data_IF_181537991409
#
_entry.id   IF_181537991409
#
_cell.length_a   1.000
_cell.length_b   1.000
_cell.length_c   1.000
_cell.angle_alpha   90.00
_cell.angle_beta   90.00
_cell.angle_gamma   90.00
#
_symmetry.space_group_name_H-M   'P 1'
#
loop_
_entity.id
_entity.type
_entity.pdbx_description
1 polymer ?
#
# COMPACT_ATOMS: atom_id res chain seq x y z
N UNK A 1 0.13 -4.39 2.96
CA UNK A 1 -1.22 -4.47 3.87
C UNK A 1 -1.19 -5.27 5.15
N UNK A 2 -1.04 -6.73 5.35
CA UNK A 2 -1.12 -7.64 6.52
C UNK A 2 0.49 -6.86 7.60
N UNK A 3 1.34 -7.22 7.03
CA UNK A 3 2.91 -6.93 7.26
C UNK A 3 2.73 -5.46 8.01
N UNK A 4 2.32 -4.45 7.99
CA UNK A 4 1.95 -2.95 7.91
C UNK A 4 0.96 -2.96 9.46
N UNK A 5 0.13 -3.70 9.48
CA UNK A 5 -0.97 -3.77 10.70
C UNK A 5 -0.46 -4.99 11.69
N UNK A 6 0.61 -5.91 10.94
CA UNK A 6 0.95 -6.45 12.75
C UNK A 6 2.41 -5.77 13.33
N UNK A 7 2.84 -4.99 12.41
CA UNK A 7 3.75 -4.03 12.78
C UNK A 7 3.10 -3.10 13.81
N UNK A 8 2.38 -1.88 13.60
CA UNK A 8 1.31 -1.47 13.73
C UNK A 8 0.53 -2.11 15.19
N UNK A 9 0.39 -2.75 14.93
CA UNK A 9 -0.49 -3.68 16.70
C UNK A 9 0.85 -4.37 17.58
N UNK A 10 2.39 -4.19 17.04
CA UNK A 10 3.25 -4.64 18.05
C UNK A 10 3.95 -3.74 18.79
N UNK A 11 4.19 -3.02 17.55
CA UNK A 11 5.02 -1.60 18.12
C UNK A 11 4.06 -0.45 19.27
N UNK A 12 2.83 -0.13 18.81
CA UNK A 12 1.79 1.30 19.33
C UNK A 12 1.60 0.36 20.48
N UNK A 13 1.89 1.45 21.81
CA UNK A 13 1.21 1.31 22.60
C UNK A 13 -0.37 1.21 22.93
N UNK A 14 -1.23 0.33 23.15
CA UNK A 14 -2.10 -0.41 23.27
C UNK A 14 -2.94 -1.09 22.14
N UNK A 15 -1.82 -1.98 21.11
CA UNK A 15 -2.24 -2.67 20.60
C UNK A 15 -3.45 -2.52 19.24
N UNK A 16 -3.48 -1.28 18.88
CA UNK A 16 -4.43 -0.93 17.96
C UNK A 16 -4.51 -1.73 16.60
N UNK A 17 -5.68 -1.40 16.21
CA UNK A 17 -5.69 -2.29 14.80
C UNK A 17 -5.93 -1.49 13.73
N UNK A 18 -4.87 -1.22 12.93
CA UNK A 18 -5.02 -0.53 11.82
C UNK A 18 -6.16 -1.04 10.54
N UNK A 19 -8.10 -0.89 10.42
CA UNK A 19 -8.63 -0.79 9.50
C UNK A 19 -7.92 -0.50 8.18
N UNK A 20 -8.04 -1.68 6.96
CA UNK A 20 -6.83 -1.15 5.83
C UNK A 20 -8.12 -0.82 4.80
N UNK A 21 -8.46 0.45 4.09
CA UNK A 21 -9.07 0.52 2.84
C UNK A 21 -9.15 -0.09 1.66
N UNK A 22 -9.49 -1.19 1.61
CA UNK A 22 -8.93 -1.64 0.24
C UNK A 22 -9.65 -1.47 -1.08
N UNK A 23 -9.42 -1.09 -1.93
CA UNK A 23 -9.79 -0.76 -3.63
C UNK A 23 -10.90 -1.79 -4.03
N UNK A 24 -11.96 -1.88 -4.75
CA UNK A 24 -12.79 -2.68 -5.09
C UNK A 24 -12.77 -3.38 -5.85
N UNK A 25 -11.22 -3.17 -6.85
CA UNK A 25 -10.92 -4.55 -7.42
C UNK A 25 -10.76 -5.91 -6.45
N UNK A 26 -10.17 -6.14 -5.65
CA UNK A 26 -9.95 -6.98 -4.69
C UNK A 26 -11.34 -7.93 -4.61
N UNK A 27 -12.60 -6.95 -4.79
CA UNK A 27 -13.89 -7.64 -4.09
C UNK A 27 -14.42 -8.42 -5.43
N UNK A 28 -13.71 -8.11 -6.71
CA UNK A 28 -14.69 -9.06 -7.56
C UNK A 28 -14.06 -10.74 -7.53
N UNK A 29 -12.92 -11.05 -6.42
CA UNK A 29 -12.13 -12.76 -6.52
C UNK A 29 -13.17 -13.29 -5.75
N UNK A 30 -13.84 -14.30 -6.02
CA UNK A 30 -14.99 -14.73 -5.12
C UNK A 30 -14.22 -15.37 -3.62
N UNK A 31 -13.45 -15.83 -3.23
CA UNK A 31 -12.20 -16.11 -2.18
C UNK A 31 -11.67 -15.27 -1.19
N UNK A 32 -11.01 -14.07 -2.01
CA UNK A 32 -10.61 -12.96 -1.54
C UNK A 32 -11.40 -12.31 -0.85
N UNK A 33 -13.01 -11.55 -1.22
CA UNK A 33 -13.67 -10.86 -0.95
C UNK A 33 -14.19 -11.39 -0.09
N UNK A 34 -14.65 -12.66 0.44
CA UNK A 34 -15.27 -13.05 1.60
C UNK A 34 -13.56 -12.81 3.12
N UNK A 35 -12.13 -13.26 2.93
CA UNK A 35 -11.31 -13.11 3.13
C UNK A 35 -10.96 -11.54 4.09
N UNK A 36 -11.47 -10.69 2.74
CA UNK A 36 -11.14 -9.24 2.85
C UNK A 36 -12.16 -8.55 3.76
N UNK A 37 -13.37 -9.21 3.59
CA UNK A 37 -14.48 -8.63 4.53
C UNK A 37 -14.44 -8.97 5.70
N UNK A 38 -13.75 -10.22 6.04
CA UNK A 38 -13.34 -10.78 7.58
C UNK A 38 -12.65 -9.60 8.43
N UNK A 39 -11.07 -9.78 7.84
CA UNK A 39 -10.43 -8.84 8.39
C UNK A 39 -10.50 -7.60 8.55
N UNK A 40 -12.20 -7.28 8.52
CA UNK A 40 -11.97 -5.46 8.49
C UNK A 40 -12.10 -4.48 7.71
N UNK A 41 -11.39 -4.92 7.28
CA UNK A 41 -11.19 -4.18 5.33
C UNK A 41 -12.25 -3.58 4.83
N UNK A 42 -12.87 -2.31 4.71
CA UNK A 42 -14.07 -1.41 4.49
C UNK A 42 -13.85 -1.34 3.04
N UNK A 43 -14.79 -1.15 2.21
CA UNK A 43 -15.21 -0.83 1.15
C UNK A 43 -14.56 0.70 0.69
N UNK A 44 -13.30 0.99 0.11
CA UNK A 44 -13.03 2.35 -0.02
C UNK A 44 -13.33 3.75 -0.27
N UNK A 45 -14.95 3.71 0.78
CA UNK A 45 -15.73 4.72 0.47
C UNK A 45 -14.95 5.76 1.20
N UNK A 46 -15.15 7.25 0.74
CA UNK A 46 -14.07 8.34 1.98
C UNK A 46 -15.46 8.38 2.95
N UNK A 47 -17.06 8.22 3.20
CA UNK A 47 -17.63 8.05 3.90
C UNK A 47 -16.98 7.03 5.22
N UNK A 48 -16.74 5.98 5.13
CA UNK A 48 -16.88 4.99 5.75
C UNK A 48 -15.34 5.17 6.62
N UNK A 49 -14.31 6.04 5.83
CA UNK A 49 -13.18 6.18 6.37
C UNK A 49 -13.25 7.57 7.05
N UNK A 50 -14.02 7.99 6.97
CA UNK A 50 -14.26 9.20 8.11
C UNK A 50 -14.89 9.28 9.03
N UNK A 51 -16.03 8.03 8.68
CA UNK A 51 -16.53 7.50 10.24
C UNK A 51 -15.46 6.98 10.84
N UNK A 52 -14.46 5.89 10.60
CA UNK A 52 -13.49 5.60 11.37
C UNK A 52 -12.49 6.44 12.04
N UNK A 53 -11.97 7.18 11.64
CA UNK A 53 -11.24 8.36 12.25
C UNK A 53 -11.62 9.30 12.84
N UNK A 54 -13.37 9.49 13.03
CA UNK A 54 -14.03 10.20 13.87
C UNK A 54 -14.27 9.29 15.24
N UNK A 55 -14.39 8.44 14.74
CA UNK A 55 -14.54 7.30 16.56
C UNK A 55 -12.69 6.71 17.00
N UNK A 56 -11.63 7.39 16.65
CA UNK A 56 -10.50 7.22 17.04
C UNK A 56 -10.02 6.00 16.36
N UNK A 57 -10.64 5.47 15.33
CA UNK A 57 -9.52 3.74 14.89
C UNK A 57 -8.41 4.84 13.84
N UNK A 58 -7.46 3.43 13.15
CA UNK A 58 -6.28 3.96 12.66
C UNK A 58 -7.07 3.40 11.58
N UNK A 59 -6.62 4.40 10.50
CA UNK A 59 -7.13 3.53 8.70
C UNK A 59 -5.93 3.94 8.00
N UNK A 60 -5.68 2.51 7.30
CA UNK A 60 -4.55 2.50 6.54
C UNK A 60 -4.88 2.64 4.90
N UNK A 61 -4.38 3.40 4.31
CA UNK A 61 -4.62 3.50 2.72
C UNK A 61 -3.77 3.28 1.79
N UNK A 62 -3.92 2.60 0.97
CA UNK A 62 -2.72 2.87 -0.62
C UNK A 62 -3.10 3.33 -1.47
N UNK A 63 -2.37 4.75 -0.84
CA UNK A 63 -2.83 5.65 -2.23
C UNK A 63 -2.81 5.43 -3.54
N UNK A 64 -1.81 4.38 -3.77
CA UNK A 64 -1.72 3.62 -5.60
C UNK A 64 -2.94 3.35 -6.50
N UNK A 65 -3.79 2.32 -5.10
CA UNK A 65 -4.49 1.69 -5.63
C UNK A 65 -4.20 0.33 -6.45
N UNK A 66 -4.95 -0.08 -7.40
CA UNK A 66 -4.61 -1.12 -8.15
C UNK A 66 -3.86 -0.81 -9.20
N UNK A 67 -3.22 0.28 -9.41
CA UNK A 67 -1.94 0.66 -10.12
C UNK A 67 -0.58 0.26 -9.57
N UNK A 68 -0.70 0.04 -8.46
CA UNK A 68 0.67 0.14 -7.10
C UNK A 68 0.80 -2.11 -7.60
N UNK A 69 -0.39 -2.84 -7.52
CA UNK A 69 -0.52 -4.10 -7.25
C UNK A 69 -0.36 -4.75 -8.90
N UNK A 70 -0.68 -3.91 -10.66
CA UNK A 70 0.31 -4.73 -11.57
C UNK A 70 1.23 -4.15 -12.10
N UNK A 71 2.05 -3.75 -10.77
CA UNK A 71 3.61 -3.48 -11.45
C UNK A 71 4.20 -4.60 -11.59
N UNK A 72 5.29 -4.37 -13.09
CA UNK A 72 6.24 -5.63 -13.40
C UNK A 72 7.45 -5.05 -12.14
N UNK A 73 8.21 -6.53 -12.19
CA UNK A 73 9.28 -6.29 -11.44
C UNK A 73 10.44 -5.33 -11.32
N UNK A 74 10.53 -4.85 -13.33
CA UNK A 74 11.26 -3.91 -13.56
C UNK A 74 10.93 -2.54 -13.00
N UNK A 75 9.75 -2.24 -12.45
CA UNK A 75 9.19 -0.60 -12.21
C UNK A 75 8.75 -0.48 -10.81
N UNK A 76 9.66 -2.17 -10.08
CA UNK A 76 9.56 -1.80 -8.49
C UNK A 76 10.37 -0.57 -7.74
N UNK A 77 10.07 -0.53 -6.72
CA UNK A 77 10.59 0.68 -5.86
C UNK A 77 10.49 2.12 -6.49
N UNK A 78 9.09 2.27 -7.45
CA UNK A 78 8.93 3.98 -8.00
C UNK A 78 7.04 3.92 -7.77
N UNK A 79 6.96 4.62 -6.99
CA UNK A 79 6.01 5.18 -6.60
C UNK A 79 4.89 5.41 -8.08
N UNK A 80 4.04 4.87 -8.34
CA UNK A 80 3.00 5.57 -9.15
C UNK A 80 2.23 6.72 -8.83
N UNK A 81 1.51 8.10 -9.72
CA UNK A 81 1.19 8.99 -8.97
C UNK A 81 0.44 8.34 -8.26
N UNK A 82 -0.49 9.44 -7.29
CA UNK A 82 -1.51 8.78 -6.27
C UNK A 82 -3.22 9.32 -7.14
N UNK A 83 -3.65 8.75 -6.51
CA UNK A 83 -5.08 9.08 -7.20
C UNK A 83 -5.70 10.46 -7.00
N UNK A 84 -6.79 10.87 -6.71
CA UNK A 84 -7.29 12.63 -6.59
C UNK A 84 -7.18 12.94 -5.38
N UNK A 85 -6.08 12.64 -4.18
CA UNK A 85 -5.91 12.82 -3.20
C UNK A 85 -7.22 12.82 -1.81
N UNK A 86 -8.01 11.63 -2.50
CA UNK A 86 -8.73 11.47 -1.51
C UNK A 86 -8.88 11.25 -0.32
N UNK A 87 -7.66 10.48 0.10
CA UNK A 87 -7.16 10.34 1.36
C UNK A 87 -6.78 11.75 2.00
N UNK A 88 -6.57 12.54 1.45
CA UNK A 88 -6.05 13.62 2.20
C UNK A 88 -7.39 14.91 2.08
N UNK A 89 -7.84 14.57 1.56
CA UNK A 89 -9.43 15.23 1.79
C UNK A 89 -10.00 14.90 3.04
N UNK A 90 -10.05 13.17 3.27
CA UNK A 90 -10.94 12.70 4.47
C UNK A 90 -9.57 12.76 6.02
N UNK A 91 -8.33 13.18 5.44
CA UNK A 91 -7.74 13.51 6.80
C UNK A 91 -7.72 14.87 7.14
N UNK A 92 -7.99 15.83 6.41
CA UNK A 92 -8.05 16.99 6.58
C UNK A 92 -9.82 17.40 6.97
N UNK A 93 -11.03 16.71 6.78
CA UNK A 93 -11.93 16.53 6.95
C UNK A 93 -12.32 16.45 8.93
N UNK A 94 -11.42 15.31 8.74
CA UNK A 94 -11.77 14.88 10.25
C UNK A 94 -10.50 15.37 11.41
N UNK A 95 -9.89 16.22 10.37
CA UNK A 95 -8.51 16.70 11.13
C UNK A 95 -7.06 15.45 11.51
N UNK A 96 -7.34 14.61 10.82
CA UNK A 96 -6.18 13.45 11.03
C UNK A 96 -4.66 13.68 10.81
N UNK A 97 -3.95 13.45 11.49
CA UNK A 97 -2.44 13.50 10.66
C UNK A 97 -2.09 12.07 10.20
N UNK A 98 -1.54 12.40 8.52
CA UNK A 98 -1.40 11.52 8.01
C UNK A 98 0.09 10.57 8.10
N UNK A 99 0.37 9.32 8.50
CA UNK A 99 1.69 8.89 8.66
C UNK A 99 2.56 8.27 7.24
N UNK A 100 3.24 8.57 6.64
CA UNK A 100 3.54 8.25 5.46
C UNK A 100 4.22 6.59 5.90
N UNK A 101 4.13 5.82 5.12
CA UNK A 101 4.39 4.55 5.57
C UNK A 101 5.67 3.58 4.46
N UNK A 102 6.65 3.60 4.64
CA UNK A 102 7.54 3.27 3.22
C UNK A 102 8.05 1.90 3.34
N UNK A 103 7.86 1.27 2.58
CA UNK A 103 7.73 -0.42 2.48
C UNK A 103 8.91 -0.93 1.03
N UNK A 104 9.90 -1.74 1.37
CA UNK A 104 10.82 -2.21 0.72
C UNK A 104 10.81 -4.02 0.72
N UNK A 105 11.14 -4.86 0.20
CA UNK A 105 10.88 -6.35 -0.48
C UNK A 105 9.37 -6.48 -0.36
N UNK A 106 8.40 -5.88 -0.59
CA UNK A 106 7.24 -6.48 -0.50
C UNK A 106 7.04 -6.69 -2.24
N UNK A 107 7.65 -6.28 -3.11
CA UNK A 107 7.27 -6.22 -4.23
C UNK A 107 8.85 -7.27 -4.89
N UNK A 108 9.35 -8.34 -4.42
CA UNK A 108 10.35 -9.32 -4.63
C UNK A 108 9.66 -10.72 -3.84
N UNK A 109 8.68 -10.85 -3.20
CA UNK A 109 7.28 -11.47 -2.86
C UNK A 109 7.54 -12.63 -4.43
N UNK A 110 6.58 -11.58 -5.51
CA UNK A 110 5.89 -12.51 -6.37
C UNK A 110 6.83 -11.18 -8.00
N UNK A 111 8.05 -11.76 -7.95
CA UNK A 111 8.61 -10.88 -9.32
C UNK A 111 7.72 -11.19 -10.53
N UNK A 112 7.15 -10.51 -10.98
CA UNK A 112 6.04 -10.11 -12.23
C UNK A 112 6.73 -9.58 -12.93
N UNK A 113 7.03 -10.60 -14.28
CA UNK A 113 7.57 -10.55 -15.27
C UNK A 113 7.12 -9.86 -16.81
N UNK A 114 5.48 -10.31 -16.67
CA UNK A 114 4.66 -9.58 -17.82
C UNK A 114 3.47 -9.57 -16.66
N UNK A 115 2.18 -8.77 -17.48
CA UNK A 115 1.09 -9.16 -16.92
C UNK A 115 0.02 -9.04 -18.47
N UNK A 116 -0.51 -10.14 -18.26
CA UNK A 116 -1.70 -10.76 -19.55
C UNK A 116 -3.32 -10.08 -19.13
N UNK A 117 -3.38 -8.83 -19.83
CA UNK A 117 -4.44 -8.11 -19.74
C UNK A 117 -5.79 -8.49 -20.04
N UNK A 118 -5.47 -9.23 -21.39
CA UNK A 118 -6.37 -10.14 -22.22
C UNK A 118 -7.08 -11.24 -21.25
N UNK A 119 -6.03 -12.13 -20.69
CA UNK A 119 -6.47 -13.27 -19.74
C UNK A 119 -7.14 -12.90 -18.45
N UNK A 120 -6.67 -11.86 -17.94
CA UNK A 120 -6.68 -11.02 -16.39
C UNK A 120 -8.52 -10.54 -17.16
N UNK A 121 -8.92 -10.06 -17.84
CA UNK A 121 -10.03 -9.66 -18.50
C UNK A 121 -10.85 -11.26 -18.65
N UNK A 122 -10.58 -11.79 -19.28
CA UNK A 122 -11.39 -13.15 -19.66
C UNK A 122 -11.78 -13.93 -18.23
N UNK A 123 -10.52 -13.61 -17.35
CA UNK A 123 -11.15 -15.00 -15.51
C UNK A 123 -11.79 -13.80 -15.15
N UNK A 124 -11.84 -12.45 -15.19
CA UNK A 124 -12.36 -11.25 -14.12
C UNK A 124 -11.55 -11.17 -12.66
N UNK A 125 -10.37 -11.05 -13.09
CA UNK A 125 -9.15 -10.97 -12.29
C UNK A 125 -8.74 -9.19 -13.05
N UNK A 126 -8.24 -8.84 -11.75
CA UNK A 126 -7.74 -7.25 -11.76
C UNK A 126 -6.45 -6.99 -12.33
N UNK A 127 -5.37 -8.48 -12.49
CA UNK A 127 -4.54 -9.01 -13.43
C UNK A 127 -3.48 -10.31 -13.51
N UNK A 128 -2.95 -10.72 -14.51
CA UNK A 128 -2.95 -12.42 -14.38
C UNK A 128 -1.67 -12.22 -14.94
N UNK A 129 -0.69 -12.20 -13.72
CA UNK A 129 0.73 -12.42 -13.26
C UNK A 129 1.30 -13.60 -14.41
N UNK A 130 2.32 -13.13 -15.05
CA UNK A 130 3.36 -14.12 -15.21
C UNK A 130 4.86 -14.31 -14.68
N UNK A 131 5.10 -14.75 -14.30
CA UNK A 131 6.40 -14.82 -13.81
C UNK A 131 7.06 -16.13 -13.78
N UNK A 132 8.76 -16.24 -13.64
CA UNK A 132 9.73 -17.40 -13.98
C UNK A 132 9.39 -18.45 -13.45
N UNK A 133 7.90 -18.76 -12.90
CA UNK A 133 6.99 -19.77 -12.37
C UNK A 133 6.07 -20.10 -12.76
N UNK A 134 5.00 -19.16 -12.94
CA UNK A 134 3.93 -19.09 -13.24
C UNK A 134 4.17 -18.39 -14.79
N UNK A 135 3.36 -19.18 -15.53
CA UNK A 135 1.94 -20.38 -15.17
C UNK A 135 2.74 -21.77 -15.08
N UNK A 136 4.04 -21.95 -15.74
CA UNK A 136 4.88 -23.37 -16.03
C UNK A 136 4.32 -24.48 -14.77
N UNK A 137 4.69 -24.20 -13.51
CA UNK A 137 4.34 -24.99 -12.07
C UNK A 137 3.05 -24.78 -11.87
N UNK A 138 2.09 -24.09 -12.65
CA UNK A 138 0.26 -24.23 -11.97
C UNK A 138 0.24 -23.47 -10.79
N UNK A 139 -0.49 -23.54 -10.15
CA UNK A 139 -0.77 -22.75 -8.23
C UNK A 139 0.85 -22.78 -7.45
N UNK A 140 1.44 -24.00 -7.80
CA UNK A 140 3.02 -23.92 -7.36
C UNK A 140 3.78 -22.75 -7.99
N UNK A 141 3.71 -22.78 -8.43
CA UNK A 141 4.59 -21.38 -8.85
C UNK A 141 3.57 -20.00 -8.62
N UNK A 142 2.92 -19.50 -7.40
CA UNK A 142 2.47 -18.92 -6.85
C UNK A 142 2.69 -18.62 -5.55
N UNK A 143 3.68 -19.29 -5.34
CA UNK A 143 4.63 -19.42 -4.06
C UNK A 143 5.50 -18.62 -3.82
N UNK A 144 5.04 -17.49 -2.93
CA UNK A 144 5.91 -16.56 -2.76
C UNK A 144 7.52 -16.54 -2.27
N UNK A 145 8.18 -16.19 -2.90
CA UNK A 145 9.93 -16.37 -2.42
C UNK A 145 10.14 -15.49 -1.14
N UNK A 146 11.14 -16.01 -0.69
CA UNK A 146 11.76 -15.65 0.51
C UNK A 146 12.41 -14.42 0.19
N UNK A 147 11.75 -13.22 1.10
CA UNK A 147 12.15 -11.66 0.66
C UNK A 147 12.60 -10.92 2.31
N UNK A 148 13.79 -9.96 2.19
CA UNK A 148 13.94 -9.30 3.79
C UNK A 148 13.17 -7.97 3.58
N UNK A 149 12.34 -7.53 4.62
CA UNK A 149 11.39 -6.80 4.19
C UNK A 149 11.59 -5.49 5.40
N UNK A 150 11.65 -4.11 4.71
CA UNK A 150 12.23 -3.15 5.78
C UNK A 150 10.38 -2.16 5.76
N UNK A 151 9.94 -1.85 6.68
CA UNK A 151 8.88 -0.72 6.99
C UNK A 151 9.20 -0.12 7.98
N UNK A 152 9.05 1.29 7.48
CA UNK A 152 9.54 2.45 7.97
C UNK A 152 8.42 3.38 8.02
N UNK A 153 8.20 4.03 9.31
CA UNK A 153 7.38 4.98 9.92
C UNK A 153 7.69 6.24 9.45
N UNK A 154 7.00 7.29 8.69
CA UNK A 154 7.80 8.56 8.80
C UNK A 154 7.50 9.30 9.68
N UNK A 155 7.71 10.57 9.89
CA UNK A 155 7.18 12.11 10.43
C UNK A 155 5.65 12.06 9.91
N UNK A 156 4.69 11.67 11.23
CA UNK A 156 3.29 12.64 10.53
C UNK A 156 3.03 14.09 9.87
N UNK A 157 2.66 14.16 9.05
CA UNK A 157 2.18 15.40 8.06
C UNK A 157 0.90 15.68 9.17
N UNK A 158 0.47 16.46 9.69
CA UNK A 158 -1.02 16.87 10.20
C UNK A 158 -0.98 18.37 9.45
N UNK A 159 -2.27 18.31 8.64
CA UNK A 159 -2.83 19.71 7.87
C UNK A 159 -3.55 20.53 8.74
N UNK A 160 -3.65 20.23 9.63
CA UNK A 160 -4.18 20.88 11.17
C UNK A 160 -2.82 21.95 11.78
N UNK A 161 -1.96 21.27 11.46
CA UNK A 161 -0.32 21.75 12.42
C UNK A 161 0.08 22.85 11.49
N UNK A 162 -0.13 22.43 9.71
CA UNK A 162 0.61 23.14 9.11
C UNK A 162 -0.64 24.26 8.44
N UNK A 163 -0.94 24.40 9.69
CA UNK A 163 -2.48 25.94 8.97
C UNK A 163 -3.63 25.34 7.85
N UNK A 164 -3.73 24.18 7.39
CA UNK A 164 -4.64 23.82 6.52
C UNK A 164 -6.07 23.24 7.76
N UNK A 165 -7.34 24.30 7.66
CA UNK A 165 -8.66 23.78 8.28
C UNK A 165 -9.09 22.94 7.48
N UNK A 166 -10.63 22.25 7.55
CA UNK A 166 -11.41 21.54 6.93
C UNK A 166 -11.33 21.89 5.72
N UNK A 167 -11.71 23.10 5.50
CA UNK A 167 -12.39 24.25 4.41
C UNK A 167 -11.00 23.44 3.18
N UNK A 168 -9.64 23.37 3.51
CA UNK A 168 -8.49 22.80 2.23
C UNK A 168 -9.15 21.20 2.07
N UNK A 169 -9.99 20.92 2.10
CA UNK A 169 -10.78 19.49 1.54
C UNK A 169 -11.06 19.46 0.19
N UNK A 170 -11.60 21.32 0.05
CA UNK A 170 -12.17 21.66 -1.19
C UNK A 170 -11.44 22.27 -2.19
N UNK A 171 -9.98 22.46 -1.49
CA UNK A 171 -8.92 22.96 -2.36
C UNK A 171 -8.18 21.94 -2.74
N UNK A 172 -8.27 21.72 -4.14
CA UNK A 172 -7.60 20.81 -4.90
C UNK A 172 -6.19 20.75 -5.30
N UNK A 173 -5.75 22.04 -5.07
CA UNK A 173 -4.24 22.40 -5.18
C UNK A 173 -3.58 22.18 -3.52
N UNK A 174 -4.11 22.52 -2.83
CA UNK A 174 -3.87 21.65 -1.63
C UNK A 174 -3.82 20.70 -1.07
N UNK A 175 -4.78 20.18 -1.59
CA UNK A 175 -5.04 18.47 -1.49
C UNK A 175 -4.03 18.10 -2.21
N UNK A 176 -3.39 18.53 -3.69
CA UNK A 176 -2.61 17.77 -4.87
C UNK A 176 -1.51 18.46 -3.84
N UNK A 177 -1.11 19.25 -3.28
CA UNK A 177 0.20 19.63 -2.82
C UNK A 177 0.55 18.88 -1.65
N UNK A 178 -0.53 18.51 -0.40
CA UNK A 178 -0.12 17.66 0.24
C UNK A 178 0.05 15.80 0.25
N UNK A 179 -0.67 15.68 -1.03
CA UNK A 179 -0.64 14.45 -1.95
C UNK A 179 0.62 13.81 -2.01
N UNK A 180 1.38 15.15 -3.02
CA UNK A 180 2.55 14.99 -3.51
C UNK A 180 3.45 14.96 -2.81
N UNK A 181 3.65 15.78 -1.55
CA UNK A 181 4.13 15.91 -0.41
C UNK A 181 4.68 14.51 -0.11
N UNK A 182 3.35 13.67 0.70
CA UNK A 182 3.16 12.66 1.14
C UNK A 182 4.09 11.24 0.30
N UNK A 183 3.67 11.60 -1.04
CA UNK A 183 4.21 10.39 -1.98
C UNK A 183 5.97 10.66 -1.84
N UNK A 184 5.86 11.88 -1.92
CA UNK A 184 7.98 12.01 -1.91
C UNK A 184 8.65 11.37 -0.78
N UNK A 185 7.41 11.43 0.45
CA UNK A 185 8.34 11.06 1.64
C UNK A 185 8.23 9.96 1.68
N UNK A 186 7.38 8.95 1.13
CA UNK A 186 7.76 7.65 1.08
C UNK A 186 8.52 7.01 -0.08
N UNK A 187 8.99 7.96 -1.17
CA UNK A 187 9.43 7.35 -2.29
C UNK A 187 10.99 8.02 -1.79
N UNK A 188 11.27 8.78 -1.07
CA UNK A 188 12.95 8.86 -0.49
C UNK A 188 12.77 7.93 0.73
N UNK A 189 12.04 7.33 1.76
CA UNK A 189 11.80 6.41 2.52
C UNK A 189 12.82 5.14 1.45
N UNK A 190 11.92 4.71 0.72
CA UNK A 190 12.13 3.52 -0.11
C UNK A 190 13.39 3.97 -0.50
N UNK A 191 13.77 4.83 -1.40
CA UNK A 191 15.01 4.87 -1.75
C UNK A 191 16.28 4.68 -0.52
N UNK A 192 15.99 5.43 0.79
CA UNK A 192 17.23 5.56 1.84
C UNK A 192 17.43 4.37 2.08
N UNK A 193 15.58 3.00 2.28
CA UNK A 193 15.88 1.79 2.88
C UNK A 193 16.21 0.22 1.92
N UNK A 194 16.39 1.04 0.75
CA UNK A 194 17.15 0.39 -0.56
C UNK A 194 18.48 0.13 -0.13
N UNK A 195 19.42 1.47 0.16
CA UNK A 195 20.79 1.48 0.53
C UNK A 195 21.14 1.10 1.49
N UNK A 196 20.20 0.94 2.67
CA UNK A 196 20.13 -0.01 3.82
C UNK A 196 20.23 -1.47 4.05
N UNK A 197 19.34 -1.58 3.10
CA UNK A 197 19.01 -2.81 3.13
C UNK A 197 20.23 -4.30 2.46
N UNK A 198 20.91 -3.74 2.02
CA UNK A 198 22.31 -4.57 1.68
C UNK A 198 21.82 -5.50 0.49
N UNK A 199 22.57 -5.80 -0.51
CA UNK A 199 21.68 -7.25 -1.13
C UNK A 199 21.34 -8.47 -0.67
N UNK A 200 20.34 -9.29 -0.57
CA UNK A 200 19.73 -10.33 -0.21
C UNK A 200 20.83 -11.63 -1.02
N UNK A 201 21.02 -11.19 -2.19
CA UNK A 201 21.62 -12.24 -2.76
C UNK A 201 23.30 -11.84 -2.71
N UNK A 202 24.05 -10.92 -1.70
CA UNK A 202 25.05 -11.02 -1.27
C UNK A 202 25.96 -12.11 -0.30
N UNK A 203 24.82 -12.64 0.66
CA UNK A 203 24.97 -13.29 1.17
C UNK A 203 25.30 -14.02 0.86
N UNK A 204 24.43 -14.90 -0.37
CA UNK A 204 24.52 -16.19 -0.96
C UNK A 204 25.72 -16.47 -1.88
N UNK A 205 26.74 -15.41 -2.11
CA UNK A 205 27.75 -15.56 -3.12
C UNK A 205 29.01 -15.57 -1.62
N UNK A 206 28.73 -15.48 -0.46
CA UNK A 206 29.97 -15.76 0.59
C UNK A 206 29.38 -16.88 1.67
N UNK A 207 29.00 -18.20 0.86
CA UNK A 207 29.24 -19.25 1.06
C UNK A 207 29.84 -20.06 0.72
N UNK A 208 30.67 -19.62 -0.68
CA UNK A 208 31.54 -20.86 -1.23
C UNK A 208 32.96 -20.71 -0.87
#
# INVERSE_FOLDING_TARGET
GVMIRTAVYEDLPGHRHARALILNAFFGVPVASWFLRRTGNTIAHPDDAERLLRAGELVLVFPEGAKGTGKLYRERYRLRRFGRGGFVQTALRTRSPIIPVSVVGSEELHPMLLNLDLAARALGLPYFPITATFPWLGLLGLIPLPSSWIIEFHEPIAPAADGHGPEAAEDMAAVMQISDRVRDTIQQGVYANLQRRGSVFADLSAAD
#
